data_IF_503025773346
#
_entry.id   IF_503025773346
#
_cell.length_a   1.000
_cell.length_b   1.000
_cell.length_c   1.000
_cell.angle_alpha   90.00
_cell.angle_beta   90.00
_cell.angle_gamma   90.00
#
_symmetry.space_group_name_H-M   'P 1'
#
loop_
_entity.id
_entity.type
_entity.pdbx_description
1 polymer ?
#
# COMPACT_ATOMS: atom_id res chain seq x y z
N UNK A 1 -67.03 2.77 0.73
CA UNK A 1 -66.51 1.77 1.62
C UNK A 1 -65.63 1.14 1.03
N UNK A 2 -63.88 1.98 0.90
CA UNK A 2 -62.77 0.97 1.15
C UNK A 2 -61.63 2.12 1.67
N UNK A 3 -62.11 2.47 3.08
CA UNK A 3 -61.01 3.56 3.67
C UNK A 3 -60.00 3.02 5.06
N UNK A 4 -60.77 1.83 5.63
CA UNK A 4 -60.41 1.82 6.99
C UNK A 4 -59.47 0.44 6.95
N UNK A 5 -58.72 -0.33 6.05
CA UNK A 5 -58.92 -1.39 5.71
C UNK A 5 -56.67 -1.70 5.76
N UNK A 6 -56.02 -0.19 5.64
CA UNK A 6 -54.94 0.31 5.64
C UNK A 6 -54.26 0.95 6.79
N UNK A 7 -54.95 0.92 7.75
CA UNK A 7 -54.54 1.57 9.39
C UNK A 7 -53.65 0.25 10.07
N UNK A 8 -53.44 -0.52 9.84
CA UNK A 8 -53.67 -1.74 11.14
C UNK A 8 -52.12 -2.67 10.47
N UNK A 9 -51.50 -1.89 9.52
CA UNK A 9 -50.31 -2.42 8.77
C UNK A 9 -48.76 -2.21 9.40
N UNK A 10 -49.22 -1.26 9.62
CA UNK A 10 -48.14 -0.23 10.28
C UNK A 10 -47.35 -0.32 11.78
N UNK A 11 -47.92 -1.34 12.24
CA UNK A 11 -47.75 -1.03 14.01
C UNK A 11 -46.71 -2.36 14.25
N UNK A 12 -45.18 -2.12 13.82
CA UNK A 12 -43.84 -2.77 14.84
C UNK A 12 -44.07 -2.72 16.14
N UNK A 13 -44.86 -4.19 16.60
CA UNK A 13 -45.64 -4.39 17.84
C UNK A 13 -43.85 -4.07 18.61
N UNK A 14 -43.68 -3.47 19.47
CA UNK A 14 -42.28 -3.65 20.84
C UNK A 14 -42.24 -5.22 21.45
N UNK A 15 -43.48 -5.76 21.65
CA UNK A 15 -43.36 -7.71 21.75
C UNK A 15 -42.24 -8.37 20.38
N UNK A 16 -42.60 -7.74 18.94
CA UNK A 16 -41.88 -8.17 18.15
C UNK A 16 -40.40 -8.51 17.68
N UNK A 17 -40.27 -7.16 17.89
CA UNK A 17 -38.65 -6.49 18.29
C UNK A 17 -38.04 -7.27 19.41
N UNK A 18 -38.84 -7.24 20.34
CA UNK A 18 -37.90 -8.28 21.67
C UNK A 18 -37.56 -9.34 21.38
N UNK A 19 -38.60 -10.24 20.88
CA UNK A 19 -38.37 -11.82 20.44
C UNK A 19 -37.17 -11.87 19.26
N UNK A 20 -37.25 -11.18 18.59
CA UNK A 20 -36.35 -11.18 17.65
C UNK A 20 -35.17 -10.85 17.87
N UNK A 21 -34.78 -9.69 19.06
CA UNK A 21 -33.43 -9.31 19.50
C UNK A 21 -32.91 -10.93 20.91
N UNK A 22 -33.98 -11.34 21.70
CA UNK A 22 -33.86 -12.43 22.26
C UNK A 22 -33.56 -13.58 21.30
N UNK A 23 -34.03 -14.14 19.77
CA UNK A 23 -33.38 -15.01 18.85
C UNK A 23 -32.29 -14.76 18.36
N UNK A 24 -31.78 -13.70 18.09
CA UNK A 24 -30.51 -13.03 17.27
C UNK A 24 -29.68 -13.44 18.61
N UNK A 25 -29.95 -12.92 19.67
CA UNK A 25 -28.48 -13.12 21.37
C UNK A 25 -28.33 -14.73 21.19
N UNK A 26 -29.53 -15.47 21.63
CA UNK A 26 -29.53 -16.82 21.59
C UNK A 26 -29.27 -17.60 20.14
N UNK A 27 -28.96 -17.47 19.09
CA UNK A 27 -28.32 -17.71 17.77
C UNK A 27 -26.58 -17.03 17.88
N UNK A 28 -26.55 -16.30 18.36
CA UNK A 28 -24.99 -15.58 18.68
C UNK A 28 -24.50 -16.70 19.90
N UNK A 29 -24.93 -16.99 21.04
CA UNK A 29 -24.69 -18.16 22.13
C UNK A 29 -24.80 -19.55 21.60
N UNK A 30 -25.59 -19.94 20.68
CA UNK A 30 -25.50 -21.00 20.42
C UNK A 30 -24.51 -21.25 19.18
N UNK A 31 -23.82 -20.86 18.18
CA UNK A 31 -22.66 -20.26 17.70
C UNK A 31 -21.81 -20.40 18.13
N UNK A 32 -21.15 -19.42 19.11
CA UNK A 32 -19.92 -19.44 19.89
C UNK A 32 -19.94 -20.43 20.93
N UNK A 33 -20.86 -21.79 21.55
CA UNK A 33 -21.09 -23.00 22.19
C UNK A 33 -20.24 -24.00 21.06
N UNK A 34 -21.16 -23.91 19.38
CA UNK A 34 -20.73 -24.72 18.63
C UNK A 34 -19.22 -24.22 18.15
N UNK A 35 -18.62 -23.27 18.13
CA UNK A 35 -17.29 -22.66 17.52
C UNK A 35 -16.52 -23.26 19.09
N UNK A 36 -16.69 -22.92 20.17
CA UNK A 36 -15.99 -23.61 21.57
C UNK A 36 -15.83 -24.90 21.47
N UNK A 37 -16.74 -25.83 21.14
CA UNK A 37 -16.59 -27.25 21.08
C UNK A 37 -16.55 -27.98 19.46
N UNK A 38 -16.40 -27.03 18.60
CA UNK A 38 -15.32 -27.66 17.56
C UNK A 38 -13.85 -27.15 18.04
N UNK A 39 -13.63 -26.03 18.14
CA UNK A 39 -12.46 -25.74 18.60
C UNK A 39 -11.62 -26.69 19.91
N UNK A 40 -12.19 -27.10 20.53
CA UNK A 40 -11.80 -27.95 22.12
C UNK A 40 -11.66 -29.23 21.37
N UNK A 41 -12.55 -29.89 20.22
CA UNK A 41 -12.40 -30.98 19.85
C UNK A 41 -11.29 -31.44 19.00
N UNK A 42 -11.45 -30.92 18.13
CA UNK A 42 -10.36 -30.44 16.71
C UNK A 42 -9.05 -29.41 16.91
N UNK A 43 -9.02 -29.53 17.92
CA UNK A 43 -7.71 -27.91 18.34
C UNK A 43 -6.61 -28.85 17.66
N UNK A 44 -5.93 -30.06 17.75
CA UNK A 44 -5.12 -30.02 17.06
C UNK A 44 -5.18 -30.22 15.23
N UNK A 45 -6.00 -30.06 14.79
CA UNK A 45 -6.43 -29.83 13.71
C UNK A 45 -5.96 -27.86 13.23
N UNK A 46 -6.94 -27.33 14.11
CA UNK A 46 -6.59 -25.88 13.99
C UNK A 46 -5.34 -25.29 14.27
N UNK A 47 -4.21 -26.30 14.91
CA UNK A 47 -3.19 -25.72 15.61
C UNK A 47 -2.16 -25.96 14.93
N UNK A 48 -2.35 -27.04 13.36
CA UNK A 48 -1.76 -27.26 12.35
C UNK A 48 -1.24 -26.28 11.62
N UNK A 49 -2.81 -26.00 11.27
CA UNK A 49 -3.42 -24.97 10.20
C UNK A 49 -3.18 -23.50 10.56
N UNK A 50 -2.32 -23.00 11.71
CA UNK A 50 -2.54 -21.84 12.47
C UNK A 50 -0.77 -21.88 12.35
N UNK A 51 0.00 -23.11 12.51
CA UNK A 51 1.34 -23.32 12.28
C UNK A 51 1.67 -22.92 10.87
N UNK A 52 0.96 -23.60 9.69
CA UNK A 52 1.05 -23.54 8.42
C UNK A 52 0.73 -22.19 7.53
N UNK A 53 0.19 -21.11 8.08
CA UNK A 53 -0.78 -20.20 8.32
C UNK A 53 0.46 -19.00 8.35
N UNK A 54 1.50 -19.44 9.73
CA UNK A 54 1.96 -18.65 10.42
C UNK A 54 3.77 -18.80 9.29
N UNK A 55 3.98 -19.68 9.41
CA UNK A 55 5.07 -20.18 8.16
C UNK A 55 4.65 -19.70 7.03
N UNK A 56 3.87 -19.67 6.68
CA UNK A 56 3.29 -18.73 5.24
C UNK A 56 3.34 -17.15 5.26
N UNK A 57 3.06 -17.16 6.33
CA UNK A 57 3.36 -15.66 6.48
C UNK A 57 4.79 -14.67 6.91
N UNK A 58 5.20 -15.59 7.50
CA UNK A 58 6.45 -15.36 7.92
C UNK A 58 7.54 -15.38 6.37
N UNK A 59 7.19 -16.43 5.77
CA UNK A 59 8.08 -16.64 4.51
C UNK A 59 7.50 -15.61 3.25
N UNK A 60 6.39 -14.92 3.18
CA UNK A 60 5.45 -13.85 2.65
C UNK A 60 6.62 -12.73 2.87
N UNK A 61 6.21 -12.39 4.07
CA UNK A 61 6.96 -11.06 4.94
C UNK A 61 8.64 -11.39 4.95
N UNK A 62 9.42 -12.08 4.60
CA UNK A 62 11.02 -12.32 4.31
C UNK A 62 10.94 -11.95 2.38
N UNK A 63 10.33 -12.27 1.21
CA UNK A 63 10.18 -12.77 0.51
C UNK A 63 9.69 -11.41 -0.47
N UNK A 64 8.60 -10.41 0.57
CA UNK A 64 8.66 -9.20 0.37
C UNK A 64 9.59 -8.03 0.09
N UNK A 65 9.96 -7.84 -0.91
CA UNK A 65 10.85 -6.88 -1.46
C UNK A 65 11.30 -4.93 -0.63
N UNK A 66 11.40 -5.09 0.23
CA UNK A 66 11.10 -3.56 1.53
C UNK A 66 11.39 -2.58 0.49
N UNK A 67 10.66 -2.15 -0.73
CA UNK A 67 11.11 -0.92 -1.75
C UNK A 67 10.76 0.19 -0.84
N UNK A 68 11.83 1.19 -0.42
CA UNK A 68 12.25 1.93 -0.03
C UNK A 68 11.83 3.33 -0.98
N UNK A 69 10.70 4.22 -0.87
CA UNK A 69 10.71 4.97 -2.11
C UNK A 69 11.50 6.56 -1.26
N UNK A 70 12.10 7.21 -1.78
CA UNK A 70 12.67 8.17 -1.47
C UNK A 70 12.07 9.21 -2.48
N UNK A 71 11.37 10.68 -1.60
CA UNK A 71 10.69 11.67 -2.53
C UNK A 71 11.11 12.92 -2.22
N UNK A 72 11.91 14.00 -2.79
CA UNK A 72 12.61 14.92 -2.93
C UNK A 72 11.60 16.07 -3.78
N UNK A 73 10.59 17.15 -3.10
CA UNK A 73 10.73 18.12 -3.86
C UNK A 73 12.13 18.80 -4.04
N UNK A 74 11.96 19.55 -5.26
CA UNK A 74 13.32 20.23 -5.46
C UNK A 74 12.77 21.91 -6.88
N UNK A 75 12.97 22.88 -5.93
CA UNK A 75 12.59 24.07 -6.37
C UNK A 75 13.85 24.87 -7.02
N UNK A 76 14.05 24.94 -7.96
CA UNK A 76 15.48 25.39 -8.75
C UNK A 76 14.69 26.82 -10.06
N UNK A 77 15.29 28.15 -9.59
CA UNK A 77 15.30 28.90 -10.10
C UNK A 77 15.98 29.10 -11.39
N UNK A 78 17.14 28.37 -11.56
CA UNK A 78 18.01 28.74 -12.61
C UNK A 78 18.59 27.59 -13.64
N UNK A 79 17.43 26.61 -13.74
CA UNK A 79 18.02 25.07 -15.00
C UNK A 79 16.87 24.97 -15.18
N UNK A 80 16.52 24.41 -17.04
CA UNK A 80 15.58 24.11 -17.14
C UNK A 80 15.18 22.78 -17.12
N UNK A 81 14.32 22.19 -16.60
CA UNK A 81 13.77 20.97 -16.06
C UNK A 81 14.08 19.98 -17.29
N UNK A 82 14.58 19.87 -18.60
CA UNK A 82 15.26 19.07 -19.99
C UNK A 82 16.80 18.53 -18.72
N UNK A 83 17.42 19.89 -19.04
CA UNK A 83 18.83 19.88 -18.28
C UNK A 83 18.75 18.74 -17.35
N UNK A 84 17.94 18.72 -16.13
CA UNK A 84 18.11 17.73 -15.16
C UNK A 84 17.32 16.46 -15.25
N UNK A 85 16.61 16.56 -16.44
CA UNK A 85 15.87 15.25 -17.41
C UNK A 85 17.30 14.26 -17.87
N UNK A 86 18.54 14.61 -18.41
CA UNK A 86 19.34 14.64 -19.13
C UNK A 86 20.33 13.82 -18.31
N UNK A 87 20.50 14.88 -17.14
CA UNK A 87 21.62 14.53 -15.97
C UNK A 87 21.45 13.00 -15.20
N UNK A 88 19.57 13.26 -14.69
CA UNK A 88 19.27 11.95 -13.95
C UNK A 88 19.15 10.25 -15.16
N UNK A 89 19.09 11.16 -16.19
CA UNK A 89 19.03 9.55 -17.25
C UNK A 89 20.28 9.17 -17.29
N UNK A 90 21.38 10.17 -17.74
CA UNK A 90 22.63 9.46 -17.64
C UNK A 90 23.27 8.73 -16.11
N UNK A 91 22.78 9.04 -15.05
CA UNK A 91 23.07 8.68 -14.20
C UNK A 91 22.20 7.61 -13.84
N UNK A 92 20.97 7.27 -14.20
CA UNK A 92 20.57 6.13 -14.62
C UNK A 92 20.91 4.91 -15.35
N UNK A 93 21.42 5.26 -16.82
CA UNK A 93 22.48 4.75 -17.31
C UNK A 93 23.70 4.03 -16.56
N UNK A 94 24.51 4.81 -16.01
CA UNK A 94 25.70 4.70 -14.93
C UNK A 94 25.18 3.54 -14.14
N UNK A 95 24.24 3.69 -13.44
CA UNK A 95 23.56 2.23 -12.87
C UNK A 95 23.10 1.24 -13.57
N UNK A 96 22.59 1.31 -14.41
CA UNK A 96 22.00 0.10 -15.82
C UNK A 96 23.57 -0.50 -16.00
N UNK A 97 24.63 0.03 -16.18
CA UNK A 97 25.87 -0.16 -16.55
C UNK A 97 26.82 -0.71 -15.58
N UNK A 98 26.51 -0.73 -14.45
CA UNK A 98 26.70 -1.25 -13.16
C UNK A 98 28.75 -0.56 -12.57
N UNK A 99 28.76 0.96 -13.43
CA UNK A 99 29.48 1.42 -12.95
C UNK A 99 29.40 2.30 -11.42
N UNK A 100 29.76 1.27 -10.76
CA UNK A 100 29.39 1.83 -8.84
C UNK A 100 29.90 2.53 -8.75
N UNK A 101 31.60 1.82 -8.79
CA UNK A 101 32.68 2.90 -8.60
C UNK A 101 33.05 4.63 -8.83
N UNK A 102 32.28 4.44 -10.12
CA UNK A 102 32.55 5.69 -10.79
C UNK A 102 31.24 6.52 -9.92
N UNK A 103 30.55 5.94 -10.10
CA UNK A 103 29.27 6.93 -9.36
C UNK A 103 29.28 7.51 -8.00
N UNK A 104 30.09 6.44 -7.16
CA UNK A 104 30.40 6.68 -5.54
C UNK A 104 31.30 7.47 -5.85
N UNK A 105 32.37 7.71 -6.81
CA UNK A 105 32.96 8.97 -6.65
C UNK A 105 32.50 10.17 -6.76
N UNK A 106 31.76 10.21 -7.62
CA UNK A 106 30.85 11.12 -8.35
C UNK A 106 30.06 11.75 -7.23
N UNK A 107 29.10 11.02 -6.81
CA UNK A 107 28.41 11.22 -5.28
C UNK A 107 29.06 11.29 -4.19
N UNK A 108 30.28 11.50 -3.82
CA UNK A 108 30.94 10.80 -2.61
C UNK A 108 29.79 9.89 -1.52
N UNK A 109 29.41 8.70 -2.32
CA UNK A 109 29.02 7.74 -1.46
C UNK A 109 29.77 6.51 -1.55
N UNK A 110 29.07 5.66 -0.49
CA UNK A 110 29.93 4.34 -0.47
C UNK A 110 29.17 3.55 -1.94
N UNK A 111 30.19 2.11 -2.42
CA UNK A 111 30.05 1.57 -3.49
C UNK A 111 28.53 0.93 -2.65
N UNK A 112 28.92 0.87 -1.39
CA UNK A 112 27.28 -0.68 -1.04
C UNK A 112 25.82 0.48 -1.12
N UNK A 113 26.42 2.04 -1.00
CA UNK A 113 25.23 2.85 -0.94
C UNK A 113 24.44 3.07 -1.78
N UNK A 114 25.31 3.30 -3.33
CA UNK A 114 25.28 3.22 -4.38
C UNK A 114 24.62 1.94 -5.43
N UNK A 115 25.04 0.71 -4.49
CA UNK A 115 24.32 -0.50 -4.97
C UNK A 115 22.86 -0.75 -4.44
N UNK A 116 22.31 -0.04 -3.33
CA UNK A 116 21.42 -0.16 -2.73
C UNK A 116 20.73 0.66 -3.77
N UNK A 117 20.86 1.59 -4.51
CA UNK A 117 20.22 3.03 -5.85
C UNK A 117 19.49 1.56 -6.50
N UNK A 118 18.34 1.66 -6.86
CA UNK A 118 17.49 0.60 -7.54
C UNK A 118 17.65 1.27 -8.79
N UNK A 119 16.55 2.65 -8.96
CA UNK A 119 16.46 3.81 -9.77
C UNK A 119 15.89 5.14 -9.58
N UNK A 120 16.61 6.07 -10.32
CA UNK A 120 16.26 7.12 -9.41
C UNK A 120 15.31 8.27 -11.16
N UNK A 121 14.03 8.40 -10.50
CA UNK A 121 13.77 8.87 -11.17
C UNK A 121 12.81 10.42 -11.21
N UNK A 122 12.68 11.04 -12.25
CA UNK A 122 12.23 12.33 -12.11
C UNK A 122 10.48 12.43 -12.60
N UNK A 123 10.10 13.24 -11.94
CA UNK A 123 8.51 13.53 -12.06
C UNK A 123 7.60 14.59 -11.61
N UNK A 124 6.97 15.56 -12.08
CA UNK A 124 6.04 16.59 -11.92
C UNK A 124 5.36 16.54 -10.63
N UNK A 125 4.94 17.76 -10.52
CA UNK A 125 4.35 17.48 -8.79
C UNK A 125 3.03 16.43 -9.12
N UNK A 126 2.84 16.45 -10.18
CA UNK A 126 0.90 15.92 -10.90
C UNK A 126 1.60 14.17 -11.15
N UNK A 127 3.12 13.71 -10.80
CA UNK A 127 3.35 12.28 -11.10
C UNK A 127 3.38 12.00 -12.62
N UNK A 128 3.56 13.13 -13.55
CA UNK A 128 3.58 13.05 -14.80
C UNK A 128 5.30 12.90 -15.16
N UNK A 129 5.27 11.73 -15.94
CA UNK A 129 7.33 11.95 -16.06
C UNK A 129 7.46 13.38 -17.11
N UNK A 130 8.87 14.17 -16.56
CA UNK A 130 9.23 15.47 -17.01
C UNK A 130 9.35 15.14 -18.40
N UNK A 131 9.36 14.20 -19.18
CA UNK A 131 9.61 14.44 -20.70
C UNK A 131 8.52 14.80 -21.01
N UNK A 132 7.20 14.50 -20.57
CA UNK A 132 5.96 14.74 -21.25
C UNK A 132 5.64 16.42 -20.84
N UNK A 133 5.90 17.44 -19.77
CA UNK A 133 6.14 17.80 -19.44
C UNK A 133 6.07 19.36 -20.16
N UNK A 134 5.80 19.75 -21.16
CA UNK A 134 6.26 21.34 -22.52
C UNK A 134 6.03 21.98 -21.78
N UNK A 135 5.84 22.20 -20.58
CA UNK A 135 6.57 23.49 -19.86
C UNK A 135 7.52 23.87 -19.93
N UNK A 136 8.45 24.70 -20.48
CA UNK A 136 9.69 26.00 -20.35
C UNK A 136 9.99 27.00 -19.47
N UNK A 137 9.18 26.34 -18.55
CA UNK A 137 8.96 28.20 -17.52
C UNK A 137 9.99 28.08 -16.36
N UNK A 138 10.81 28.78 -16.48
CA UNK A 138 11.95 29.33 -15.22
C UNK A 138 11.03 28.46 -14.19
N UNK A 139 11.62 28.65 -12.71
CA UNK A 139 10.93 28.31 -11.75
C UNK A 139 10.27 27.23 -11.43
N UNK A 140 10.32 26.14 -11.77
CA UNK A 140 8.87 25.26 -11.82
C UNK A 140 9.65 24.16 -10.85
N UNK A 141 8.86 23.89 -9.64
CA UNK A 141 8.96 22.51 -9.17
C UNK A 141 8.80 21.43 -9.71
N UNK A 142 9.71 20.29 -9.09
CA UNK A 142 10.10 18.88 -9.90
C UNK A 142 10.21 18.14 -8.57
N UNK A 143 9.95 16.64 -8.73
CA UNK A 143 10.10 15.61 -7.98
C UNK A 143 11.05 14.46 -8.26
N UNK A 144 12.06 14.54 -7.33
CA UNK A 144 13.20 13.14 -7.69
C UNK A 144 12.69 12.17 -6.62
N UNK A 145 12.02 11.09 -7.34
CA UNK A 145 11.67 10.00 -6.36
C UNK A 145 13.02 8.98 -7.28
N UNK A 146 13.84 8.34 -6.29
CA UNK A 146 14.58 7.27 -5.61
C UNK A 146 14.31 6.26 -5.55
N UNK A 147 14.37 4.62 -5.82
CA UNK A 147 13.58 3.78 -5.21
C UNK A 147 15.18 2.77 -4.68
N UNK A 148 15.07 2.14 -3.50
CA UNK A 148 15.92 1.40 -3.56
C UNK A 148 15.75 0.33 -3.28
N UNK A 149 16.32 -0.72 -3.55
CA UNK A 149 15.88 -2.01 -3.46
C UNK A 149 17.47 -2.73 -3.62
#
# INVERSE_FOLDING_TARGET
MSEQTNANADQISLGSIKIFFLEIVRFVLTFLDFVFQVITRRFVIILVFAILGLIGGYTYYQLTPRHFRTEMIVQNSNLTRQVYYKMIGNLNDQLISRSYKRIASELNLSEEQVKAISSIHLSSLDNEPLLKDTSTKPHQTFKIAAKLG
#
